data_IF_601661146889
#
_entry.id   IF_601661146889
#
_cell.length_a   1.000
_cell.length_b   1.000
_cell.length_c   1.000
_cell.angle_alpha   90.00
_cell.angle_beta   90.00
_cell.angle_gamma   90.00
#
_symmetry.space_group_name_H-M   'P 1'
#
loop_
_entity.id
_entity.type
_entity.pdbx_description
1 polymer ?
#
# COMPACT_ATOMS: atom_id res chain seq x y z
N UNK A 1 -34.12 -60.04 51.67
CA UNK A 1 -32.58 -58.83 51.42
C UNK A 1 -31.42 -59.20 51.27
N UNK A 2 -30.85 -60.16 49.68
CA UNK A 2 -29.66 -60.69 49.74
C UNK A 2 -29.02 -59.07 49.11
N UNK A 3 -28.28 -59.35 50.16
CA UNK A 3 -27.12 -58.21 49.83
C UNK A 3 -26.06 -58.81 48.73
N UNK A 4 -26.04 -58.42 47.92
CA UNK A 4 -24.78 -58.90 46.81
C UNK A 4 -23.54 -58.24 47.25
N UNK A 5 -22.78 -59.12 47.70
CA UNK A 5 -21.58 -58.84 47.71
C UNK A 5 -21.05 -58.41 46.50
N UNK A 6 -20.71 -57.62 45.83
CA UNK A 6 -19.32 -57.54 44.60
C UNK A 6 -17.90 -57.86 45.43
N UNK A 7 -17.67 -59.06 44.70
CA UNK A 7 -16.84 -60.02 45.20
C UNK A 7 -15.91 -59.26 44.04
N UNK A 8 -14.65 -58.67 44.73
CA UNK A 8 -13.67 -58.25 44.16
C UNK A 8 -13.04 -59.02 43.62
N UNK A 9 -13.15 -59.88 42.33
CA UNK A 9 -12.04 -60.67 41.85
C UNK A 9 -10.99 -60.27 41.89
N UNK A 10 -10.39 -61.22 42.66
CA UNK A 10 -9.07 -61.44 42.35
C UNK A 10 -7.88 -60.63 42.21
N UNK A 11 -6.97 -59.91 42.49
CA UNK A 11 -6.06 -58.79 42.93
C UNK A 11 -4.62 -60.18 42.77
N UNK A 12 -4.80 -60.38 41.70
CA UNK A 12 -3.52 -61.77 41.70
C UNK A 12 -2.32 -61.00 41.80
N UNK A 13 -1.11 -61.03 41.95
CA UNK A 13 -0.11 -60.86 41.99
C UNK A 13 0.47 -60.29 40.33
N UNK A 14 0.30 -59.57 39.53
CA UNK A 14 0.65 -59.04 38.09
C UNK A 14 2.21 -59.68 38.24
N UNK A 15 1.84 -60.30 36.61
CA UNK A 15 3.84 -60.87 36.48
C UNK A 15 4.14 -59.51 35.82
N UNK A 16 5.42 -59.91 36.06
CA UNK A 16 6.21 -58.30 35.40
C UNK A 16 6.21 -58.17 33.89
N UNK A 17 5.80 -59.26 33.26
CA UNK A 17 5.60 -59.14 31.72
C UNK A 17 3.87 -58.49 31.44
N UNK A 18 3.13 -58.79 32.40
CA UNK A 18 1.92 -57.57 32.56
C UNK A 18 2.12 -56.54 32.70
N UNK A 19 2.74 -55.82 33.56
CA UNK A 19 3.00 -54.32 33.79
C UNK A 19 4.02 -53.57 32.79
N UNK A 20 4.73 -54.43 31.84
CA UNK A 20 5.06 -54.08 30.75
C UNK A 20 4.62 -53.94 29.76
N UNK A 21 3.33 -54.84 29.44
CA UNK A 21 2.09 -54.57 28.44
C UNK A 21 0.98 -53.37 28.44
N UNK A 22 1.02 -53.46 29.67
CA UNK A 22 0.51 -52.37 30.37
C UNK A 22 1.14 -50.72 29.98
N UNK A 23 2.18 -50.74 30.35
CA UNK A 23 2.94 -49.51 30.63
C UNK A 23 2.96 -49.44 28.98
N UNK A 24 3.73 -50.35 28.02
CA UNK A 24 3.61 -50.35 26.94
C UNK A 24 1.95 -49.13 25.90
N UNK A 25 1.48 -50.25 26.08
CA UNK A 25 -0.11 -50.35 25.93
C UNK A 25 -0.32 -48.20 25.97
N UNK A 26 -0.14 -48.22 27.31
CA UNK A 26 -0.32 -46.85 27.44
C UNK A 26 0.64 -45.78 27.58
N UNK A 27 1.83 -46.20 27.52
CA UNK A 27 2.97 -45.19 26.80
C UNK A 27 2.67 -45.24 25.07
N UNK A 28 2.54 -45.99 24.37
CA UNK A 28 2.15 -46.79 22.53
C UNK A 28 0.58 -45.42 22.60
N UNK A 29 -0.73 -45.51 23.50
CA UNK A 29 -1.61 -44.22 23.38
C UNK A 29 -1.33 -43.09 23.44
N UNK A 30 -0.31 -42.49 24.44
CA UNK A 30 0.21 -41.04 24.25
C UNK A 30 1.10 -40.59 23.05
N UNK A 31 1.90 -41.56 23.15
CA UNK A 31 3.20 -41.36 22.31
C UNK A 31 2.18 -41.32 20.60
N UNK A 32 0.92 -42.18 20.69
CA UNK A 32 0.59 -42.49 19.10
C UNK A 32 -0.52 -40.96 19.14
N UNK A 33 -0.89 -40.30 19.77
CA UNK A 33 -1.48 -39.41 20.30
C UNK A 33 -0.85 -37.98 19.51
N UNK A 34 0.38 -38.29 20.54
CA UNK A 34 1.56 -36.57 20.69
C UNK A 34 1.87 -36.52 18.84
N UNK A 35 2.20 -37.91 18.23
CA UNK A 35 2.65 -37.96 17.26
C UNK A 35 1.65 -37.18 15.60
N UNK A 36 0.15 -38.24 16.21
CA UNK A 36 -0.94 -37.59 14.90
C UNK A 36 -1.13 -36.45 15.33
N UNK A 37 -1.03 -35.43 16.58
CA UNK A 37 -0.81 -33.98 16.39
C UNK A 37 0.12 -33.40 15.59
N UNK A 38 1.37 -33.80 16.12
CA UNK A 38 2.51 -33.49 15.55
C UNK A 38 2.25 -33.38 13.56
N UNK A 39 2.01 -34.34 13.42
CA UNK A 39 1.57 -34.65 11.83
C UNK A 39 0.60 -33.75 11.58
N UNK A 40 -0.53 -33.92 12.13
CA UNK A 40 -1.27 -32.64 11.97
C UNK A 40 -1.28 -31.22 11.58
N UNK A 41 -0.67 -30.57 12.72
CA UNK A 41 0.20 -29.44 12.95
C UNK A 41 0.67 -28.86 11.79
N UNK A 42 1.86 -29.99 11.25
CA UNK A 42 2.46 -29.75 9.53
C UNK A 42 1.73 -29.56 8.94
N UNK A 43 0.52 -30.86 8.54
CA UNK A 43 -0.17 -30.78 7.16
C UNK A 43 -0.92 -29.20 7.33
N UNK A 44 -1.97 -28.97 8.71
CA UNK A 44 -2.36 -27.64 8.91
C UNK A 44 -1.47 -26.39 8.21
N UNK A 45 -0.48 -26.65 9.19
CA UNK A 45 0.53 -25.51 8.54
C UNK A 45 0.92 -24.86 7.47
N UNK A 46 1.37 -25.97 6.35
CA UNK A 46 1.54 -26.08 5.61
C UNK A 46 0.40 -25.79 4.34
N UNK A 47 -1.32 -26.41 5.08
CA UNK A 47 -2.31 -25.88 3.87
C UNK A 47 -2.48 -24.03 4.14
N UNK A 48 -2.25 -23.70 5.20
CA UNK A 48 -2.49 -22.16 5.77
C UNK A 48 -1.58 -21.30 4.69
N UNK A 49 -0.12 -22.15 4.65
CA UNK A 49 1.11 -21.46 4.35
C UNK A 49 0.70 -21.18 2.77
N UNK A 50 -0.08 -22.19 1.91
CA UNK A 50 -0.65 -22.42 0.21
C UNK A 50 -1.78 -20.75 0.30
N UNK A 51 -2.84 -20.96 1.50
CA UNK A 51 -3.71 -19.85 1.09
C UNK A 51 -2.93 -18.49 1.49
N UNK A 52 -2.25 -18.39 2.33
CA UNK A 52 -1.69 -17.14 2.46
C UNK A 52 -0.95 -16.75 1.04
N UNK A 53 0.12 -17.41 0.70
CA UNK A 53 0.93 -17.07 -0.78
C UNK A 53 -0.46 -17.03 -2.30
N UNK A 54 -1.84 -17.44 -1.76
CA UNK A 54 -2.80 -17.23 -3.01
C UNK A 54 -3.35 -15.77 -2.49
N UNK A 55 -3.59 -15.65 -1.27
CA UNK A 55 -4.46 -14.48 -0.97
C UNK A 55 -3.04 -13.48 -1.22
N UNK A 56 -1.64 -13.66 -1.15
CA UNK A 56 -0.65 -12.34 -1.33
C UNK A 56 -0.79 -12.44 -3.06
N UNK A 57 -1.13 -13.48 -3.61
CA UNK A 57 -0.85 -13.18 -4.93
C UNK A 57 -2.07 -12.67 -5.70
N UNK A 58 -3.06 -12.62 -5.03
CA UNK A 58 -4.37 -11.66 -5.35
C UNK A 58 -4.55 -10.26 -5.21
N UNK A 59 -3.40 -10.26 -3.90
CA UNK A 59 -3.26 -8.49 -3.04
C UNK A 59 -2.77 -7.94 -4.35
N UNK A 60 -1.36 -8.88 -4.24
CA UNK A 60 -0.32 -8.12 -5.48
C UNK A 60 -0.23 -7.91 -6.68
N UNK A 61 -1.48 -8.67 -7.50
CA UNK A 61 -2.24 -8.87 -8.37
C UNK A 61 -3.32 -7.05 -9.04
N UNK A 62 -3.63 -7.19 -7.49
CA UNK A 62 -4.80 -5.65 -7.67
C UNK A 62 -3.54 -4.60 -7.05
N UNK A 63 -2.25 -4.71 -6.26
CA UNK A 63 -1.71 -4.01 -6.01
C UNK A 63 -0.90 -3.06 -7.49
N UNK A 64 -0.18 -3.76 -8.21
CA UNK A 64 0.51 -3.85 -9.50
C UNK A 64 -0.91 -3.09 -10.81
N UNK A 65 -2.42 -3.24 -10.62
CA UNK A 65 -3.19 -2.76 -11.56
C UNK A 65 -3.27 -1.25 -10.78
N UNK A 66 -3.51 -1.01 -9.68
CA UNK A 66 -3.78 0.18 -8.66
C UNK A 66 -2.13 1.06 -8.76
N UNK A 67 -1.46 0.38 -8.84
CA UNK A 67 0.18 1.32 -9.37
C UNK A 67 0.03 1.75 -10.77
N UNK A 68 -0.44 0.94 -11.62
CA UNK A 68 -0.06 1.24 -13.34
C UNK A 68 -1.17 2.53 -13.47
N UNK A 69 -2.35 2.30 -12.50
CA UNK A 69 -3.06 3.62 -13.23
C UNK A 69 -2.93 5.03 -12.10
N UNK A 70 -1.85 4.68 -11.00
CA UNK A 70 -1.69 6.08 -9.96
C UNK A 70 -0.30 6.35 -10.92
N UNK A 71 0.76 5.52 -11.28
CA UNK A 71 1.97 6.22 -12.27
C UNK A 71 1.78 6.61 -13.31
N UNK A 72 0.45 6.68 -14.24
CA UNK A 72 0.02 7.38 -15.28
C UNK A 72 -0.70 8.71 -15.02
N UNK A 73 -1.44 8.72 -13.53
CA UNK A 73 -1.59 9.80 -13.29
C UNK A 73 -0.49 10.88 -12.82
N UNK A 74 0.62 10.24 -12.17
CA UNK A 74 1.27 11.56 -11.82
C UNK A 74 2.20 11.77 -12.95
N UNK A 75 2.78 10.79 -13.80
CA UNK A 75 2.99 11.31 -15.20
C UNK A 75 2.43 12.30 -15.80
N UNK A 76 1.54 12.46 -15.71
CA UNK A 76 0.72 13.49 -16.42
C UNK A 76 0.68 14.75 -15.87
N UNK A 77 0.51 14.76 -14.17
CA UNK A 77 0.83 15.93 -13.60
C UNK A 77 2.45 16.48 -13.79
N UNK A 78 3.11 15.71 -13.39
CA UNK A 78 4.54 16.08 -14.03
C UNK A 78 4.76 17.04 -14.95
N UNK A 79 4.03 16.05 -16.37
CA UNK A 79 4.25 17.10 -17.63
C UNK A 79 3.30 18.19 -17.56
N UNK A 80 1.97 18.21 -16.91
CA UNK A 80 1.29 19.46 -16.63
C UNK A 80 2.22 20.69 -16.30
N UNK A 81 2.91 20.60 -15.24
CA UNK A 81 3.48 21.32 -14.65
C UNK A 81 4.53 21.18 -15.15
N UNK A 82 5.92 20.78 -15.58
CA UNK A 82 6.57 21.10 -16.70
C UNK A 82 5.86 22.11 -17.62
N UNK A 83 5.06 21.66 -18.49
CA UNK A 83 4.60 22.80 -19.68
C UNK A 83 4.11 24.09 -19.39
N UNK A 84 3.54 24.06 -17.68
CA UNK A 84 3.26 25.16 -16.64
C UNK A 84 4.57 25.88 -16.78
N UNK A 85 5.65 25.69 -16.36
CA UNK A 85 6.67 26.30 -15.81
C UNK A 85 7.87 26.45 -16.94
N UNK A 86 7.55 26.19 -17.62
CA UNK A 86 8.22 26.37 -19.28
C UNK A 86 8.01 27.61 -20.08
N UNK A 87 6.76 27.97 -19.07
CA UNK A 87 5.59 29.04 -20.12
C UNK A 87 5.73 30.00 -18.73
N UNK A 88 6.28 29.95 -17.78
CA UNK A 88 6.41 30.58 -16.20
C UNK A 88 6.15 32.29 -16.51
N UNK A 89 7.41 32.73 -16.27
CA UNK A 89 7.58 34.03 -17.01
C UNK A 89 6.93 34.93 -17.70
N UNK A 90 6.38 33.80 -19.11
CA UNK A 90 4.67 34.66 -20.19
C UNK A 90 3.71 34.94 -19.42
N UNK A 91 3.36 33.68 -18.83
CA UNK A 91 2.27 33.81 -17.93
C UNK A 91 1.90 34.41 -16.50
N UNK A 92 2.95 34.52 -16.32
CA UNK A 92 2.74 35.81 -15.33
C UNK A 92 2.38 37.49 -15.47
N UNK A 93 2.87 37.58 -16.67
CA UNK A 93 2.92 39.12 -17.09
C UNK A 93 1.70 39.01 -18.45
N UNK A 94 1.49 37.78 -19.21
CA UNK A 94 0.73 38.37 -20.36
C UNK A 94 -0.85 37.86 -19.93
N UNK A 95 -0.82 36.72 -18.94
CA UNK A 95 -2.46 36.31 -18.62
C UNK A 95 -3.44 36.02 -19.90
N UNK A 96 -2.56 35.24 -20.43
CA UNK A 96 -3.32 34.42 -21.26
C UNK A 96 -4.18 33.23 -21.05
N UNK A 97 -5.28 33.15 -21.88
CA UNK A 97 -6.39 32.31 -21.08
C UNK A 97 -6.10 31.06 -21.10
N UNK A 98 -5.43 30.59 -21.75
CA UNK A 98 -4.67 29.24 -21.91
C UNK A 98 -4.24 29.09 -20.51
N UNK A 99 -2.94 29.58 -20.11
CA UNK A 99 -2.20 29.51 -19.50
C UNK A 99 -2.88 29.73 -17.66
N UNK A 100 -3.92 30.60 -17.80
CA UNK A 100 -4.18 30.66 -16.76
C UNK A 100 -5.20 29.41 -16.20
N UNK A 101 -5.62 29.11 -17.51
CA UNK A 101 -6.74 28.28 -17.46
C UNK A 101 -5.62 26.70 -16.61
N UNK A 102 -4.71 26.30 -17.20
CA UNK A 102 -3.68 25.43 -16.94
C UNK A 102 -3.58 25.74 -14.83
N UNK A 103 -2.78 27.17 -14.64
CA UNK A 103 -2.26 27.08 -13.81
C UNK A 103 -3.79 26.89 -12.71
N UNK A 104 -4.40 27.05 -12.67
CA UNK A 104 -5.58 27.42 -11.55
C UNK A 104 -6.11 26.20 -11.91
N UNK A 105 -6.50 25.51 -12.72
CA UNK A 105 -6.96 23.84 -12.91
C UNK A 105 -6.02 22.90 -11.95
N UNK A 106 -4.59 23.10 -12.03
CA UNK A 106 -3.70 22.45 -11.41
C UNK A 106 -3.67 23.02 -9.62
N UNK A 107 -3.62 24.60 -9.51
CA UNK A 107 -3.49 25.03 -8.31
C UNK A 107 -5.02 24.28 -7.24
N UNK A 108 -5.41 24.13 -8.05
CA UNK A 108 -6.91 23.85 -7.33
C UNK A 108 -6.97 22.13 -7.77
N UNK A 109 -6.04 20.90 -8.29
CA UNK A 109 -6.06 20.13 -7.94
C UNK A 109 -5.00 19.16 -6.85
N UNK A 110 -5.39 18.08 -6.47
CA UNK A 110 -4.40 17.41 -5.90
C UNK A 110 -3.68 15.74 -6.83
N UNK A 111 -2.96 15.38 -6.16
CA UNK A 111 -2.45 13.88 -6.68
C UNK A 111 -3.57 12.79 -6.22
N UNK A 112 -3.64 11.81 -7.07
CA UNK A 112 -4.35 10.67 -6.66
C UNK A 112 -3.50 9.52 -5.70
N UNK A 113 -4.71 9.38 -4.89
CA UNK A 113 -4.17 8.07 -3.50
C UNK A 113 -3.54 7.11 -3.88
N UNK A 114 -2.70 6.47 -3.76
CA UNK A 114 -2.59 5.02 -3.83
C UNK A 114 -3.14 3.94 -2.60
N UNK A 115 -3.94 3.63 -2.82
CA UNK A 115 -4.52 2.55 -2.17
C UNK A 115 -3.71 1.27 -1.97
N UNK A 116 -2.84 0.58 -0.83
CA UNK A 116 -2.81 -0.34 -0.59
C UNK A 116 -3.71 -1.53 -0.32
N UNK A 117 -3.20 -2.53 -0.92
CA UNK A 117 -4.29 -3.99 -0.40
C UNK A 117 -3.25 -4.61 0.53
N UNK A 118 -3.63 -4.53 1.86
CA UNK A 118 -2.74 -4.83 3.10
C UNK A 118 -3.47 -5.85 3.66
N UNK A 119 -5.10 -6.81 3.42
CA UNK A 119 -5.30 -7.54 3.90
C UNK A 119 -4.17 -9.22 4.13
N UNK A 120 -3.45 -9.60 3.63
CA UNK A 120 -3.21 -10.42 3.51
C UNK A 120 -1.51 -10.75 4.47
N UNK A 121 -0.85 -9.13 4.24
CA UNK A 121 0.53 -8.85 4.97
C UNK A 121 -0.15 -8.51 6.59
N UNK A 122 -1.33 -7.75 7.12
CA UNK A 122 -1.84 -7.84 8.15
C UNK A 122 -2.23 -9.15 8.87
N UNK A 123 -2.77 -9.98 7.93
CA UNK A 123 -3.06 -11.30 8.76
C UNK A 123 -1.67 -12.00 8.78
N UNK A 124 -0.71 -11.85 8.10
CA UNK A 124 0.25 -12.98 8.44
C UNK A 124 1.36 -12.30 9.36
N UNK A 125 1.06 -11.01 9.60
CA UNK A 125 1.70 -10.06 10.80
C UNK A 125 1.57 -10.14 12.42
N UNK A 126 -0.45 -10.38 12.33
CA UNK A 126 -0.93 -10.00 13.42
C UNK A 126 -0.92 -11.61 13.88
N UNK A 127 -0.88 -12.58 13.15
CA UNK A 127 -1.35 -14.18 13.15
C UNK A 127 -0.08 -14.97 13.75
N UNK A 128 1.10 -14.70 13.53
CA UNK A 128 2.35 -14.45 13.43
C UNK A 128 2.51 -15.27 12.04
N UNK A 129 1.65 -15.72 10.75
CA UNK A 129 2.04 -16.43 10.26
C UNK A 129 3.46 -16.23 8.80
N UNK A 130 3.90 -15.22 9.00
CA UNK A 130 5.06 -14.58 8.38
C UNK A 130 6.27 -16.19 9.00
N UNK A 131 6.20 -16.81 10.01
CA UNK A 131 6.48 -18.17 10.80
C UNK A 131 5.91 -19.07 10.17
N UNK A 132 4.53 -18.96 9.67
CA UNK A 132 4.87 -20.33 8.39
C UNK A 132 4.95 -20.64 7.06
N UNK A 133 5.55 -19.12 6.31
CA UNK A 133 6.27 -19.32 5.35
C UNK A 133 7.61 -20.06 5.06
N UNK A 134 7.47 -21.63 5.08
CA UNK A 134 8.64 -21.98 4.83
C UNK A 134 9.93 -21.94 3.76
N UNK A 135 9.16 -21.03 2.43
CA UNK A 135 9.97 -21.08 1.41
C UNK A 135 10.88 -19.47 2.06
N UNK A 136 12.16 -19.35 2.11
CA UNK A 136 12.80 -18.41 2.60
C UNK A 136 13.03 -17.11 2.08
N UNK A 137 12.76 -17.47 0.23
CA UNK A 137 12.49 -16.64 -0.97
C UNK A 137 11.75 -15.92 -0.74
N UNK A 138 10.67 -16.78 -0.76
CA UNK A 138 8.88 -15.93 -0.48
C UNK A 138 8.77 -14.93 0.67
N UNK A 139 8.95 -15.41 1.56
CA UNK A 139 9.25 -14.66 2.86
C UNK A 139 10.24 -13.59 3.14
N UNK A 140 10.60 -13.58 2.23
CA UNK A 140 11.75 -11.86 2.25
C UNK A 140 11.62 -11.38 1.25
N UNK A 141 11.25 -11.93 0.21
CA UNK A 141 10.18 -11.01 -1.00
C UNK A 141 9.03 -10.18 -0.43
N UNK A 142 8.33 -10.81 0.23
CA UNK A 142 7.21 -10.46 1.02
C UNK A 142 7.21 -9.08 1.87
N UNK A 143 8.30 -9.77 3.00
CA UNK A 143 8.60 -8.62 3.55
C UNK A 143 9.34 -7.80 2.53
N UNK A 144 10.30 -7.48 1.88
CA UNK A 144 10.62 -6.73 1.21
C UNK A 144 9.59 -5.85 0.35
N UNK A 145 8.79 -6.15 -0.07
CA UNK A 145 7.38 -5.72 -0.78
C UNK A 145 7.35 -4.61 0.54
N UNK A 146 6.81 -5.52 1.87
CA UNK A 146 6.04 -4.46 2.61
C UNK A 146 6.81 -3.15 2.75
N UNK A 147 8.14 -3.18 3.18
CA UNK A 147 9.36 -2.19 3.49
C UNK A 147 8.97 -1.38 2.37
N UNK A 148 9.46 -2.05 0.82
CA UNK A 148 8.96 -0.61 0.04
C UNK A 148 7.87 0.15 -0.23
N UNK A 149 6.29 -0.52 0.20
CA UNK A 149 5.70 0.36 0.39
C UNK A 149 5.70 1.63 1.62
N UNK A 150 5.87 0.71 2.95
CA UNK A 150 6.11 1.88 3.62
C UNK A 150 7.25 2.61 3.42
N UNK A 151 8.14 2.84 2.64
CA UNK A 151 9.12 4.10 1.92
C UNK A 151 8.59 4.79 1.21
N UNK A 152 7.39 4.07 0.15
CA UNK A 152 6.72 5.13 -0.66
C UNK A 152 5.51 5.73 0.53
N UNK A 153 5.16 5.75 1.18
CA UNK A 153 4.11 6.27 2.23
C UNK A 153 4.67 7.38 3.18
N UNK A 154 6.02 7.28 3.15
CA UNK A 154 7.10 8.04 3.66
C UNK A 154 7.62 9.14 2.81
N UNK A 155 7.47 9.25 1.32
CA UNK A 155 7.90 9.39 0.33
C UNK A 155 6.08 10.77 0.36
N UNK A 156 5.22 10.14 0.40
CA UNK A 156 3.95 10.97 0.20
C UNK A 156 3.53 11.55 0.68
N UNK A 157 3.82 11.25 2.30
CA UNK A 157 3.70 12.44 3.31
C UNK A 157 4.86 13.33 2.99
N UNK A 158 5.74 13.44 2.45
CA UNK A 158 7.03 14.24 2.04
C UNK A 158 6.20 15.64 0.60
N UNK A 159 5.29 14.50 0.08
CA UNK A 159 5.12 15.39 -1.14
C UNK A 159 3.98 16.63 -0.47
N UNK A 160 3.10 15.52 0.31
CA UNK A 160 1.77 16.62 1.01
C UNK A 160 2.55 17.75 1.44
N UNK A 161 3.98 17.60 2.37
CA UNK A 161 4.16 19.34 2.84
C UNK A 161 5.03 19.95 1.22
N UNK A 162 5.42 19.58 0.43
CA UNK A 162 5.42 20.34 -0.54
C UNK A 162 4.39 20.76 -0.91
N UNK A 163 3.66 19.83 -1.67
CA UNK A 163 2.28 20.68 -1.78
C UNK A 163 1.09 21.71 -0.55
N UNK A 164 1.66 21.67 0.18
CA UNK A 164 0.91 22.48 1.40
C UNK A 164 2.10 23.81 1.15
N UNK A 165 2.82 23.95 0.68
CA UNK A 165 3.76 25.39 1.29
C UNK A 165 3.56 25.35 -0.14
N UNK A 166 3.08 24.59 -1.60
CA UNK A 166 2.79 25.28 -3.18
C UNK A 166 1.29 26.53 -2.84
N UNK A 167 0.72 25.18 -1.90
CA UNK A 167 -0.97 25.94 -1.70
C UNK A 167 -0.41 27.34 -1.06
N UNK A 168 0.21 27.51 0.65
CA UNK A 168 0.59 28.58 0.90
C UNK A 168 0.66 30.04 -0.12
N UNK A 169 1.68 29.64 -0.91
CA UNK A 169 2.18 30.66 -1.59
C UNK A 169 1.00 31.28 -2.73
N UNK A 170 0.08 30.70 -3.25
CA UNK A 170 -0.86 30.60 -4.23
C UNK A 170 -1.73 31.21 -3.48
N UNK A 171 -2.18 31.03 -2.61
CA UNK A 171 -3.21 31.83 -1.63
C UNK A 171 -2.84 33.27 -0.62
N UNK A 172 -1.09 33.14 -0.70
CA UNK A 172 -0.61 34.76 -0.35
C UNK A 172 -0.96 35.69 -1.69
N UNK A 173 -0.55 34.85 -3.45
CA UNK A 173 -0.40 35.83 -4.42
C UNK A 173 -1.32 35.62 -5.17
N UNK A 174 -2.72 34.74 -5.21
CA UNK A 174 -3.54 34.51 -5.79
C UNK A 174 -5.15 34.91 -5.57
N UNK A 175 -5.64 35.67 -5.99
CA UNK A 175 -7.33 36.24 -5.78
C UNK A 175 -8.53 35.68 -6.40
N UNK A 176 -8.57 34.08 -5.19
CA UNK A 176 -9.60 33.76 -5.98
C UNK A 176 -11.12 33.71 -5.81
N UNK A 177 -11.11 35.36 -4.68
CA UNK A 177 -12.48 35.74 -4.61
C UNK A 177 -12.89 36.52 -6.17
N UNK A 178 -11.59 37.55 -6.59
CA UNK A 178 -11.77 37.79 -7.79
C UNK A 178 -12.27 37.28 -9.21
N UNK A 179 -11.41 36.00 -8.87
CA UNK A 179 -11.45 34.81 -10.07
C UNK A 179 -12.76 34.54 -9.78
N UNK A 180 -13.22 33.96 -8.52
CA UNK A 180 -15.00 33.17 -8.37
C UNK A 180 -15.81 34.46 -8.87
N UNK A 181 -15.76 35.70 -8.36
CA UNK A 181 -16.48 36.73 -8.90
C UNK A 181 -17.35 36.92 -10.43
N UNK A 182 -15.81 36.91 -11.27
CA UNK A 182 -15.95 37.24 -12.79
C UNK A 182 -16.43 36.12 -13.48
N UNK A 183 -16.00 35.32 -12.87
CA UNK A 183 -16.70 33.72 -13.19
C UNK A 183 -18.50 34.02 -12.77
N UNK A 184 -18.86 34.64 -12.31
CA UNK A 184 -19.98 34.39 -11.62
C UNK A 184 -20.53 33.17 -10.94
N UNK A 185 -19.39 32.90 -10.53
CA UNK A 185 -20.01 31.30 -9.50
C UNK A 185 -18.51 30.94 -8.42
N UNK A 186 -18.71 29.97 -8.00
CA UNK A 186 -18.03 29.59 -6.33
C UNK A 186 -17.75 28.41 -7.17
N UNK A 187 -18.07 27.71 -8.03
CA UNK A 187 -17.49 26.42 -8.50
C UNK A 187 -16.73 26.33 -9.71
N UNK A 188 -15.54 25.83 -9.74
CA UNK A 188 -15.12 25.89 -11.38
C UNK A 188 -15.44 24.14 -11.67
N UNK A 189 -16.00 24.11 -12.97
CA UNK A 189 -16.81 23.30 -13.61
C UNK A 189 -15.75 22.68 -14.73
N UNK A 190 -14.67 21.84 -14.62
CA UNK A 190 -13.80 21.03 -15.24
C UNK A 190 -14.06 20.97 -16.62
N UNK A 191 -15.52 20.69 -17.26
CA UNK A 191 -16.50 20.03 -18.35
C UNK A 191 -16.87 21.68 -19.02
N UNK A 192 -16.82 22.63 -19.01
CA UNK A 192 -16.55 23.96 -19.31
C UNK A 192 -15.48 24.58 -19.60
N UNK A 193 -15.53 25.44 -20.85
CA UNK A 193 -15.18 26.65 -21.45
C UNK A 193 -15.28 27.53 -20.43
N UNK A 194 -13.76 27.84 -19.13
CA UNK A 194 -13.62 28.75 -18.33
C UNK A 194 -12.84 29.69 -19.37
N UNK A 195 -13.25 31.39 -19.30
CA UNK A 195 -12.46 31.74 -19.65
C UNK A 195 -12.24 32.94 -18.43
N UNK A 196 -10.98 32.59 -18.13
CA UNK A 196 -9.76 33.40 -16.93
C UNK A 196 -8.57 34.15 -17.97
N UNK A 197 -8.82 35.70 -18.62
CA UNK A 197 -8.30 36.80 -19.22
C UNK A 197 -8.26 37.61 -18.15
N UNK A 198 -8.58 37.91 -17.37
CA UNK A 198 -8.17 39.06 -15.93
C UNK A 198 -6.69 38.66 -14.97
N UNK A 199 -6.18 39.57 -14.70
CA UNK A 199 -4.76 39.40 -14.13
C UNK A 199 -5.75 39.11 -12.67
N UNK A 200 -5.00 37.74 -11.74
CA UNK A 200 -5.89 37.67 -10.32
C UNK A 200 -4.60 38.12 -9.10
N UNK A 201 -3.34 38.17 -9.64
CA UNK A 201 -2.24 38.59 -8.49
C UNK A 201 -3.11 39.14 -7.85
N UNK A 202 -2.67 39.21 -6.46
CA UNK A 202 -2.75 40.07 -5.45
C UNK A 202 -0.97 40.80 -5.01
N UNK A 203 0.04 40.02 -5.58
CA UNK A 203 1.15 40.54 -5.19
C UNK A 203 1.99 40.99 -6.69
N UNK A 204 2.56 41.73 -6.75
CA UNK A 204 3.38 43.06 -7.64
C UNK A 204 4.91 42.57 -7.32
N UNK A 205 5.64 42.10 -6.30
CA UNK A 205 6.92 41.69 -6.06
C UNK A 205 7.70 40.50 -6.91
N UNK A 206 8.27 40.90 -7.53
CA UNK A 206 9.45 39.70 -8.24
C UNK A 206 9.60 38.26 -7.83
N UNK A 207 10.01 38.64 -6.28
CA UNK A 207 10.73 37.66 -5.16
C UNK A 207 9.25 36.79 -4.64
N UNK A 208 7.94 37.13 -4.89
CA UNK A 208 6.79 36.35 -4.40
C UNK A 208 6.33 35.31 -5.65
N UNK A 209 7.01 35.84 -7.01
CA UNK A 209 6.75 35.09 -8.01
C UNK A 209 8.30 34.38 -7.99
N UNK A 210 9.44 34.09 -7.90
CA UNK A 210 10.60 33.28 -7.38
C UNK A 210 10.40 32.50 -6.23
N UNK A 211 9.83 33.00 -5.41
CA UNK A 211 8.95 31.77 -4.62
C UNK A 211 7.93 30.93 -4.88
N UNK A 212 6.66 31.48 -5.59
CA UNK A 212 6.00 30.45 -6.09
C UNK A 212 6.97 29.39 -7.44
N UNK A 213 7.94 29.84 -8.03
CA UNK A 213 8.63 28.96 -9.07
C UNK A 213 9.22 28.04 -8.32
N UNK A 214 9.79 28.33 -7.39
CA UNK A 214 10.76 27.73 -6.33
C UNK A 214 9.55 26.32 -5.96
N UNK A 215 8.60 27.02 -5.09
CA UNK A 215 7.55 25.53 -4.44
C UNK A 215 7.29 24.68 -5.65
N UNK A 216 6.95 25.12 -6.32
CA UNK A 216 5.98 24.43 -8.17
C UNK A 216 7.20 23.36 -8.73
N UNK A 217 8.60 24.28 -8.67
CA UNK A 217 9.51 23.02 -8.85
C UNK A 217 10.03 21.76 -7.84
N UNK A 218 10.32 22.22 -6.63
CA UNK A 218 9.72 21.14 -5.12
C UNK A 218 8.64 20.57 -5.24
N UNK A 219 7.93 20.89 -5.81
CA UNK A 219 6.21 19.83 -5.52
C UNK A 219 6.87 19.02 -7.14
N UNK A 220 6.81 19.45 -8.09
CA UNK A 220 7.31 18.61 -9.26
C UNK A 220 8.46 17.68 -8.93
N UNK A 221 9.36 17.94 -8.65
CA UNK A 221 10.05 17.24 -7.75
C UNK A 221 10.04 15.96 -7.39
N UNK A 222 8.80 16.27 -6.22
CA UNK A 222 8.09 15.61 -5.27
C UNK A 222 7.15 14.36 -5.99
N UNK A 223 6.56 14.57 -7.48
CA UNK A 223 5.78 13.75 -7.98
C UNK A 223 7.09 12.97 -8.66
N UNK A 224 7.81 13.78 -9.63
CA UNK A 224 8.70 12.36 -10.09
C UNK A 224 9.69 11.40 -9.25
N UNK A 225 10.06 11.86 -8.31
CA UNK A 225 10.95 11.20 -7.48
C UNK A 225 9.37 9.79 -6.97
N UNK A 226 8.51 10.01 -6.54
CA UNK A 226 7.38 8.94 -6.35
C UNK A 226 7.25 8.14 -7.40
N UNK A 227 7.04 8.42 -8.54
CA UNK A 227 6.72 7.64 -9.63
C UNK A 227 7.39 7.34 -9.97
N UNK A 228 9.19 7.15 -9.84
CA UNK A 228 10.58 6.16 -10.29
C UNK A 228 10.12 5.33 -8.88
N UNK A 229 9.63 5.80 -7.69
CA UNK A 229 9.64 5.09 -6.63
C UNK A 229 8.30 4.08 -7.32
N UNK A 230 7.19 4.10 -6.99
CA UNK A 230 6.06 2.97 -7.49
C UNK A 230 6.23 2.66 -8.59
N UNK A 231 7.20 2.63 -10.01
CA UNK A 231 7.92 1.90 -10.96
C UNK A 231 8.46 1.14 -10.34
N UNK A 232 9.82 0.74 -9.48
CA UNK A 232 10.44 0.02 -8.70
C UNK A 232 9.30 -0.96 -7.93
N UNK A 233 8.19 -0.16 -7.12
CA UNK A 233 7.69 -1.44 -6.00
C UNK A 233 6.76 -1.82 -7.43
N UNK A 234 6.38 -1.84 -8.48
CA UNK A 234 5.44 -2.14 -9.29
C UNK A 234 6.59 -3.23 -10.08
N UNK A 235 7.78 -3.25 -10.60
CA UNK A 235 8.56 -4.14 -10.86
C UNK A 235 9.21 -4.82 -9.89
N UNK A 236 8.89 -4.86 -8.43
CA UNK A 236 9.35 -5.85 -7.77
C UNK A 236 8.16 -7.03 -7.34
N UNK A 237 6.97 -6.25 -7.32
CA UNK A 237 5.48 -6.83 -7.23
C UNK A 237 5.62 -7.68 -8.07
N UNK A 238 5.90 -7.42 -9.51
CA UNK A 238 5.69 -8.19 -10.50
C UNK A 238 7.10 -9.62 -10.20
N UNK A 239 8.34 -9.36 -9.91
CA UNK A 239 8.85 -10.12 -9.74
C UNK A 239 8.41 -10.87 -8.41
N UNK A 240 8.18 -10.70 -7.43
CA UNK A 240 7.58 -11.80 -6.30
C UNK A 240 6.73 -12.40 -6.60
N UNK A 241 5.16 -11.78 -7.85
CA UNK A 241 4.46 -12.48 -8.11
C UNK A 241 5.10 -13.81 -8.81
N UNK A 242 5.91 -13.61 -10.08
CA UNK A 242 6.29 -14.92 -10.46
C UNK A 242 7.41 -15.69 -9.91
N UNK A 243 8.09 -15.09 -8.38
CA UNK A 243 8.56 -16.24 -7.66
C UNK A 243 7.64 -16.85 -7.25
N UNK A 244 6.52 -16.18 -6.19
CA UNK A 244 5.83 -17.09 -5.14
C UNK A 244 4.91 -17.98 -6.66
N UNK A 245 5.04 -17.48 -7.53
CA UNK A 245 4.19 -18.54 -8.40
C UNK A 245 4.78 -20.14 -9.05
N UNK A 246 6.11 -19.69 -9.44
CA UNK A 246 7.05 -20.78 -9.57
C UNK A 246 7.26 -21.15 -7.94
N UNK A 247 7.56 -20.92 -7.03
CA UNK A 247 7.98 -21.56 -5.97
C UNK A 247 6.76 -22.79 -5.19
N UNK A 248 5.72 -22.02 -5.09
CA UNK A 248 4.23 -22.81 -4.99
C UNK A 248 3.51 -23.40 -5.67
N UNK A 249 4.06 -23.38 -7.34
CA UNK A 249 3.27 -24.03 -8.18
C UNK A 249 1.72 -23.64 -8.66
N UNK A 250 1.88 -22.41 -8.61
CA UNK A 250 0.28 -21.73 -9.21
C UNK A 250 0.87 -21.47 -10.54
N UNK A 251 -0.50 -21.51 -10.86
CA UNK A 251 -0.73 -20.76 -12.61
C UNK A 251 -0.60 -19.35 -12.33
#
# INVERSE_FOLDING_TARGET
MEVHHHTHSGHGKKSWKTYFWEFLMLFLAVFCGFLAEYELEHVIEHTREKEYIRSMLEDLGKDTANLSSVINNFQENENRLDNLMLRFDDGIKVFNNEWTKEFVLFALSGYEDFVYTDRTLQQLKNSGGLRLIRNKIAAAGIIGYDAAIRDLYGELKLLAEYQSKYDEIIHKIWSFRQMYTDLGSIKLDRGKDIELKKNYWMSNNPKDYEYLFNKTMAYRDGFNRIRILMLAIKDEANSLISVLKKEYRFD
#
